data_IF_587275189214
#
_entry.id   IF_587275189214
#
_cell.length_a   1.000
_cell.length_b   1.000
_cell.length_c   1.000
_cell.angle_alpha   90.00
_cell.angle_beta   90.00
_cell.angle_gamma   90.00
#
_symmetry.space_group_name_H-M   'P 1'
#
loop_
_entity.id
_entity.type
_entity.pdbx_description
1 polymer ?
#
# COMPACT_ATOMS: atom_id res chain seq x y z
N UNK A 1 -21.65 18.60 4.36
CA UNK A 1 -20.38 19.12 4.67
C UNK A 1 -19.44 17.80 4.56
N UNK A 2 -18.35 17.43 4.32
CA UNK A 2 -17.51 16.47 4.30
C UNK A 2 -17.09 15.81 5.29
N UNK A 3 -17.35 14.73 6.06
CA UNK A 3 -17.42 13.56 6.86
C UNK A 3 -15.95 13.20 6.95
N UNK A 4 -15.26 13.24 5.73
CA UNK A 4 -13.97 12.88 5.73
C UNK A 4 -12.62 14.38 6.21
N UNK A 5 -11.75 14.27 6.68
CA UNK A 5 -11.07 14.93 6.69
C UNK A 5 -9.72 14.90 7.28
N UNK A 6 -8.62 15.84 6.32
CA UNK A 6 -6.94 15.55 7.01
C UNK A 6 -6.49 16.23 7.88
N UNK A 7 -5.84 16.09 8.92
CA UNK A 7 -5.10 17.25 9.86
C UNK A 7 -4.05 16.98 10.01
N UNK A 8 -3.02 17.96 9.90
CA UNK A 8 -1.47 17.33 10.20
C UNK A 8 -1.29 18.09 11.37
N UNK A 9 -0.99 17.07 12.43
CA UNK A 9 -0.47 17.77 13.72
C UNK A 9 1.10 18.14 14.01
N UNK A 10 1.83 18.07 13.69
CA UNK A 10 3.07 18.17 13.16
C UNK A 10 4.10 18.03 11.51
N UNK A 11 5.39 18.86 11.07
CA UNK A 11 5.74 18.46 10.39
C UNK A 11 7.57 18.99 10.56
N UNK A 12 8.36 17.98 9.93
CA UNK A 12 9.66 18.50 10.63
C UNK A 12 10.16 18.06 8.79
N UNK A 13 10.96 19.18 8.28
CA UNK A 13 11.22 19.50 6.61
C UNK A 13 9.78 19.10 5.99
N UNK A 14 10.04 17.74 5.19
CA UNK A 14 9.28 17.67 4.16
C UNK A 14 7.71 16.63 4.69
N UNK A 15 8.65 16.18 5.84
CA UNK A 15 7.80 15.04 6.49
C UNK A 15 6.86 15.58 7.50
N UNK A 16 5.36 14.81 7.92
CA UNK A 16 4.32 15.29 8.12
C UNK A 16 3.75 13.83 8.92
N UNK A 17 3.42 14.20 10.37
CA UNK A 17 2.48 13.25 10.84
C UNK A 17 1.32 13.90 11.41
N UNK A 18 -0.02 13.41 11.16
CA UNK A 18 -0.93 13.51 11.43
C UNK A 18 -2.07 12.76 11.68
N UNK A 19 -3.57 13.10 10.99
CA UNK A 19 -4.83 11.87 11.10
C UNK A 19 -5.59 12.24 9.71
N UNK A 20 -5.94 11.09 9.59
CA UNK A 20 -6.97 10.98 8.38
C UNK A 20 -8.59 10.48 8.88
N UNK A 21 -9.29 11.39 9.49
CA UNK A 21 -10.71 11.38 10.05
C UNK A 21 -11.58 10.52 8.73
N UNK A 22 -12.27 8.88 9.15
CA UNK A 22 -13.19 8.90 8.52
C UNK A 22 -14.27 8.50 9.28
N UNK A 23 -15.97 7.98 8.69
CA UNK A 23 -16.70 7.85 9.07
C UNK A 23 -16.86 6.49 10.49
N UNK A 24 -15.59 5.75 9.76
CA UNK A 24 -15.21 4.34 10.21
C UNK A 24 -14.01 4.07 10.92
N UNK A 25 -13.34 5.20 11.19
CA UNK A 25 -11.90 5.67 12.48
C UNK A 25 -11.09 6.57 11.52
N UNK A 26 -9.98 6.61 12.64
CA UNK A 26 -9.21 7.43 12.32
C UNK A 26 -7.88 7.03 11.69
N UNK A 27 -7.17 7.25 10.67
CA UNK A 27 -5.93 6.77 10.16
C UNK A 27 -4.62 7.42 10.44
N UNK A 28 -3.73 6.96 11.47
CA UNK A 28 -2.66 7.95 11.47
C UNK A 28 -1.76 7.56 10.65
N UNK A 29 -1.15 8.86 10.31
CA UNK A 29 -0.15 9.24 9.36
C UNK A 29 1.49 9.47 9.78
N UNK A 30 2.67 9.45 9.21
CA UNK A 30 2.58 8.12 8.15
C UNK A 30 1.92 6.51 8.53
N UNK A 31 1.12 6.12 7.34
CA UNK A 31 0.03 4.96 7.44
C UNK A 31 0.62 3.83 6.65
N UNK A 32 0.97 2.66 7.35
CA UNK A 32 0.86 1.52 6.33
C UNK A 32 0.02 0.17 6.47
N UNK A 33 -0.61 0.30 5.02
CA UNK A 33 -1.77 -0.56 5.03
C UNK A 33 -1.51 -1.92 4.58
N UNK A 34 -1.87 -3.18 5.04
CA UNK A 34 -1.86 -4.24 5.22
C UNK A 34 -2.61 -4.41 3.97
N UNK A 35 -2.58 -5.49 2.72
CA UNK A 35 -3.00 -5.68 1.28
C UNK A 35 -3.90 -6.71 1.73
N UNK A 36 -4.94 -6.62 1.51
CA UNK A 36 -6.67 -7.66 1.34
C UNK A 36 -6.51 -7.94 0.00
N UNK A 37 -5.57 -8.78 -0.58
CA UNK A 37 -6.22 -9.07 -2.04
C UNK A 37 -7.51 -9.21 -2.39
N UNK A 38 -8.17 -10.33 -2.04
CA UNK A 38 -9.50 -11.69 -1.45
C UNK A 38 -10.35 -11.13 -0.56
N UNK A 39 -10.73 -9.98 -0.38
CA UNK A 39 -11.26 -9.52 0.98
C UNK A 39 -10.57 -10.05 1.87
N UNK A 40 -9.19 -10.49 2.80
CA UNK A 40 -8.71 -11.23 3.29
C UNK A 40 -7.16 -10.82 2.96
N UNK A 41 -6.35 -9.83 4.19
CA UNK A 41 -5.19 -10.71 4.63
C UNK A 41 -4.44 -11.97 4.86
N UNK A 42 -3.97 -11.94 4.09
CA UNK A 42 -3.27 -13.81 3.44
C UNK A 42 -3.01 -14.09 4.73
N UNK A 43 -3.52 -15.27 5.23
CA UNK A 43 -2.70 -15.77 6.86
C UNK A 43 -3.16 -15.30 8.03
N UNK A 44 -3.75 -14.19 7.99
CA UNK A 44 -4.21 -13.35 8.84
C UNK A 44 -5.73 -13.26 10.01
N UNK A 45 -6.34 -13.27 10.94
CA UNK A 45 -7.71 -13.05 10.98
C UNK A 45 -7.60 -11.36 11.18
N UNK A 46 -9.10 -10.72 10.99
CA UNK A 46 -9.48 -9.65 11.45
C UNK A 46 -8.68 -8.94 12.58
N UNK A 47 -8.82 -9.56 13.70
CA UNK A 47 -8.81 -9.47 14.88
C UNK A 47 -6.81 -9.19 15.71
N UNK A 48 -6.34 -10.09 14.24
CA UNK A 48 -4.70 -10.24 14.21
C UNK A 48 -4.54 -9.05 13.90
N UNK A 49 -4.87 -9.06 12.24
CA UNK A 49 -4.07 -7.49 11.47
C UNK A 49 -4.33 -6.34 12.62
N UNK A 50 -5.80 -6.17 13.42
CA UNK A 50 -6.16 -4.82 14.53
C UNK A 50 -4.84 -5.34 15.52
N UNK A 51 -4.46 -5.81 16.03
CA UNK A 51 -3.28 -6.51 17.39
C UNK A 51 -2.02 -6.12 16.41
N UNK A 52 -2.07 -6.09 15.29
CA UNK A 52 -0.65 -5.33 14.84
C UNK A 52 -0.48 -3.88 14.93
N UNK A 53 -1.53 -3.22 15.52
CA UNK A 53 -1.43 -1.82 14.91
C UNK A 53 -2.27 -1.00 14.22
N UNK A 54 -2.69 -1.69 12.71
CA UNK A 54 -3.02 -1.03 11.64
C UNK A 54 -4.35 -0.28 11.51
N UNK A 55 -4.38 0.78 11.43
CA UNK A 55 -5.74 1.58 11.15
C UNK A 55 -7.00 1.59 9.80
N UNK A 56 -5.64 0.88 9.05
CA UNK A 56 -6.56 0.67 7.45
C UNK A 56 -5.66 -0.19 6.74
N UNK A 57 -6.68 -0.88 6.14
CA UNK A 57 -6.82 -2.09 4.98
C UNK A 57 -6.51 -1.12 3.50
N UNK A 58 -5.61 -2.10 2.43
CA UNK A 58 -5.87 -2.01 1.16
C UNK A 58 -7.15 -3.76 0.78
N UNK A 59 -8.26 -2.91 -0.22
CA UNK A 59 -9.15 -4.49 -0.98
C UNK A 59 -8.49 -4.15 -1.92
N UNK A 60 -8.55 -5.16 -2.81
CA UNK A 60 -8.19 -5.02 -4.43
C UNK A 60 -9.50 -5.70 -4.85
N UNK A 61 -10.15 -4.30 -5.94
CA UNK A 61 -10.89 -4.20 -6.77
C UNK A 61 -10.59 -5.28 -7.60
N UNK A 62 -9.87 -5.44 -8.61
CA UNK A 62 -10.00 -6.78 -9.36
C UNK A 62 -9.80 -7.88 -9.47
N UNK A 63 -9.40 -8.37 -7.88
CA UNK A 63 -9.68 -9.54 -7.47
C UNK A 63 -11.56 -9.80 -7.42
N UNK A 64 -11.57 -8.78 -6.46
CA UNK A 64 -12.89 -8.84 -5.89
C UNK A 64 -14.55 -9.07 -6.99
N UNK A 65 -14.27 -7.75 -7.93
CA UNK A 65 -14.77 -7.89 -8.85
C UNK A 65 -15.45 -9.52 -9.52
N UNK A 66 -14.17 -9.97 -9.81
CA UNK A 66 -14.31 -11.24 -10.56
C UNK A 66 -14.76 -12.56 -9.47
N UNK A 67 -14.34 -12.49 -8.61
CA UNK A 67 -14.36 -13.44 -7.56
C UNK A 67 -14.43 -12.79 -6.13
N UNK A 68 -15.51 -12.99 -4.82
CA UNK A 68 -16.65 -13.10 -5.34
C UNK A 68 -17.53 -12.58 -6.23
N UNK A 69 -17.00 -11.36 -6.89
CA UNK A 69 -18.35 -10.49 -7.60
C UNK A 69 -18.26 -9.04 -6.59
N UNK A 70 -18.81 -8.15 -7.39
CA UNK A 70 -18.72 -6.87 -6.17
C UNK A 70 -20.24 -6.73 -5.51
N UNK A 71 -21.06 -7.02 -6.62
CA UNK A 71 -22.49 -7.09 -6.44
C UNK A 71 -23.22 -8.20 -5.65
N UNK A 72 -22.27 -9.09 -5.07
CA UNK A 72 -22.50 -10.05 -4.25
C UNK A 72 -22.13 -10.04 -2.56
N UNK A 73 -20.98 -8.97 -2.75
CA UNK A 73 -20.46 -8.58 -1.71
C UNK A 73 -21.40 -7.61 -1.14
N UNK A 74 -22.03 -6.56 -1.89
CA UNK A 74 -22.96 -5.66 -1.95
C UNK A 74 -23.95 -6.43 -0.81
N UNK A 75 -24.42 -7.19 -1.38
CA UNK A 75 -25.78 -8.05 -1.37
C UNK A 75 -25.43 -8.73 0.16
N UNK A 76 -24.20 -9.38 0.36
CA UNK A 76 -24.04 -9.50 1.84
C UNK A 76 -23.68 -8.18 2.78
N UNK A 77 -23.55 -7.33 2.46
CA UNK A 77 -23.71 -6.16 3.89
C UNK A 77 -22.19 -5.33 3.10
N UNK A 78 -21.39 -5.65 2.14
CA UNK A 78 -20.32 -4.72 1.87
C UNK A 78 -19.01 -5.40 2.25
N UNK A 79 -17.88 -4.84 1.91
CA UNK A 79 -16.80 -5.44 2.40
C UNK A 79 -16.20 -5.57 3.40
N UNK A 80 -16.92 -4.64 4.56
CA UNK A 80 -16.48 -4.88 5.70
C UNK A 80 -17.03 -6.10 6.40
N UNK A 81 -18.86 -5.69 6.42
CA UNK A 81 -19.29 -7.17 7.11
C UNK A 81 -18.82 -8.40 6.08
N UNK A 82 -18.10 -8.90 5.02
CA UNK A 82 -18.02 -9.66 4.57
C UNK A 82 -16.77 -10.28 5.03
N UNK A 83 -15.72 -9.43 5.17
CA UNK A 83 -14.42 -9.99 5.77
C UNK A 83 -14.13 -10.06 7.14
N UNK A 84 -15.43 -9.03 7.56
CA UNK A 84 -15.03 -9.10 9.33
C UNK A 84 -14.33 -8.38 9.76
N UNK A 85 -14.21 -6.92 9.10
CA UNK A 85 -13.20 -5.69 9.29
C UNK A 85 -13.66 -4.11 9.27
N UNK A 86 -14.03 -3.82 11.01
CA UNK A 86 -15.02 -2.32 11.03
C UNK A 86 -14.20 -1.17 11.00
N UNK A 87 -12.84 -1.44 10.74
CA UNK A 87 -12.15 -0.19 10.81
C UNK A 87 -12.31 0.39 8.81
N UNK A 88 -11.36 1.51 8.67
CA UNK A 88 -11.27 1.90 7.24
C UNK A 88 -10.50 0.99 6.37
N UNK A 89 -11.19 0.74 5.00
CA UNK A 89 -10.60 0.46 3.67
C UNK A 89 -9.93 1.15 2.52
N UNK A 90 -8.98 1.51 1.65
CA UNK A 90 -8.91 1.92 0.95
C UNK A 90 -9.02 0.90 -0.35
N UNK A 91 -10.04 0.71 -0.87
CA UNK A 91 -9.59 0.27 -2.83
C UNK A 91 -9.04 0.76 -3.82
N UNK A 92 -8.15 -0.05 -3.96
CA UNK A 92 -7.36 0.10 -5.35
C UNK A 92 -8.52 0.11 -6.42
N UNK A 93 -8.11 0.81 -7.78
CA UNK A 93 -8.87 1.10 -9.03
C UNK A 93 -9.29 -0.58 -9.66
N UNK A 94 -8.29 -1.39 -9.66
CA UNK A 94 -8.42 -2.31 -10.42
C UNK A 94 -7.00 -2.27 -11.76
N UNK A 95 -6.86 -1.04 -12.02
CA UNK A 95 -5.91 -0.85 -13.28
C UNK A 95 -4.59 -1.34 -13.20
N UNK A 96 -3.98 -1.29 -12.45
CA UNK A 96 -2.37 -2.11 -12.47
C UNK A 96 -2.13 -3.57 -12.75
N UNK A 97 -3.38 -4.49 -12.00
CA UNK A 97 -3.05 -5.33 -11.98
C UNK A 97 -4.08 -5.48 -13.60
N UNK A 98 -5.20 -5.23 -14.06
CA UNK A 98 -5.43 -5.34 -15.50
C UNK A 98 -4.68 -5.24 -16.57
N UNK A 99 -3.44 -4.08 -16.00
CA UNK A 99 -2.47 -4.40 -16.99
C UNK A 99 -1.35 -4.78 -16.86
N UNK A 100 -0.64 -5.77 -15.96
CA UNK A 100 -0.34 -6.61 -15.95
C UNK A 100 -0.66 -8.03 -16.17
N UNK A 101 -1.79 -8.08 -16.69
CA UNK A 101 -1.98 -9.19 -17.38
C UNK A 101 -1.77 -8.93 -19.21
N UNK A 102 -0.46 -9.53 -19.15
CA UNK A 102 0.18 -8.99 -20.66
C UNK A 102 -0.30 -10.11 -21.37
N UNK A 103 -0.88 -9.76 -22.98
CA UNK A 103 -1.71 -10.66 -24.10
C UNK A 103 -3.34 -11.20 -23.81
N UNK A 104 -4.04 -10.71 -22.43
CA UNK A 104 -4.88 -10.55 -22.26
C UNK A 104 -5.88 -9.29 -22.43
N UNK A 105 -5.40 -8.17 -22.95
CA UNK A 105 -6.06 -7.09 -22.80
C UNK A 105 -6.34 -5.97 -24.16
N UNK A 106 -6.88 -5.69 -24.24
CA UNK A 106 -7.08 -4.34 -25.37
C UNK A 106 -7.97 -2.83 -24.19
N UNK A 107 -6.71 -2.07 -24.53
CA UNK A 107 -6.61 -0.57 -23.61
C UNK A 107 -7.33 0.20 -24.85
N UNK A 108 -8.43 1.02 -24.75
CA UNK A 108 -8.84 2.35 -25.78
C UNK A 108 -9.30 3.35 -24.78
N UNK A 109 -9.47 4.48 -25.03
CA UNK A 109 -9.94 5.59 -24.15
C UNK A 109 -11.12 5.26 -23.27
N UNK A 110 -11.94 4.69 -23.89
CA UNK A 110 -13.17 3.99 -23.17
C UNK A 110 -12.94 3.21 -21.54
N UNK A 111 -11.70 2.29 -22.06
CA UNK A 111 -11.40 1.90 -20.42
C UNK A 111 -10.78 0.59 -21.01
N UNK A 112 -10.64 -0.87 -20.14
CA UNK A 112 -9.59 -2.24 -20.72
C UNK A 112 -10.41 -2.95 -20.82
N UNK A 113 -10.86 -3.37 -21.64
CA UNK A 113 -11.23 -4.74 -21.88
C UNK A 113 -9.87 -6.06 -21.47
N UNK A 114 -10.66 -6.85 -21.19
CA UNK A 114 -9.71 -7.98 -20.57
C UNK A 114 -9.87 -9.24 -20.38
N UNK A 115 -9.58 -10.74 -20.61
CA UNK A 115 -10.19 -12.02 -19.90
C UNK A 115 -9.91 -12.34 -18.65
N UNK A 116 -10.15 -12.63 -17.34
CA UNK A 116 -10.37 -13.24 -16.64
C UNK A 116 -9.53 -13.86 -16.29
N UNK A 117 -8.59 -14.13 -15.29
CA UNK A 117 -7.58 -15.07 -14.98
C UNK A 117 -7.86 -16.27 -14.68
N UNK A 118 -9.51 -16.46 -13.73
CA UNK A 118 -10.01 -17.02 -13.30
C UNK A 118 -10.78 -18.43 -14.70
N UNK A 119 -11.51 -17.76 -15.37
CA UNK A 119 -12.03 -18.55 -15.95
C UNK A 119 -12.22 -18.59 -17.81
N UNK A 120 -11.38 -16.77 -18.22
CA UNK A 120 -11.48 -16.71 -19.52
C UNK A 120 -12.75 -15.74 -19.94
N UNK A 121 -13.51 -15.70 -18.76
CA UNK A 121 -14.84 -14.73 -19.21
C UNK A 121 -14.24 -13.76 -19.63
N UNK A 122 -14.80 -12.47 -20.49
CA UNK A 122 -14.65 -11.31 -20.84
C UNK A 122 -14.95 -10.23 -19.86
N UNK A 123 -14.36 -9.14 -19.36
CA UNK A 123 -14.64 -7.96 -18.92
C UNK A 123 -14.58 -6.80 -19.40
N UNK A 124 -15.15 -5.44 -19.10
CA UNK A 124 -14.66 -4.37 -19.77
C UNK A 124 -14.65 -3.72 -18.15
N UNK A 125 -13.43 -2.97 -17.71
CA UNK A 125 -13.37 -2.13 -17.07
C UNK A 125 -13.00 -0.60 -17.24
N UNK A 126 -14.02 0.07 -16.84
CA UNK A 126 -14.14 1.79 -17.38
C UNK A 126 -13.70 2.41 -16.26
N UNK A 127 -13.75 3.83 -16.21
CA UNK A 127 -13.65 4.64 -14.51
C UNK A 127 -14.95 4.53 -14.25
N UNK A 128 -15.94 4.81 -15.15
CA UNK A 128 -17.18 4.49 -14.28
C UNK A 128 -17.63 3.67 -13.21
N UNK A 129 -17.18 2.05 -14.18
CA UNK A 129 -17.27 1.13 -13.89
C UNK A 129 -16.89 0.29 -12.44
N UNK A 130 -15.12 0.96 -12.54
CA UNK A 130 -14.74 1.05 -11.29
C UNK A 130 -15.25 1.83 -10.20
N UNK A 131 -15.76 3.02 -10.29
CA UNK A 131 -16.55 4.11 -9.36
C UNK A 131 -17.22 2.89 -8.63
N UNK A 132 -18.65 2.27 -9.59
CA UNK A 132 -19.66 1.50 -9.26
C UNK A 132 -19.03 0.30 -8.39
N UNK A 133 -17.67 -0.55 -8.90
CA UNK A 133 -17.61 -1.37 -8.22
C UNK A 133 -17.23 -0.96 -6.79
N UNK A 134 -16.38 0.09 -6.68
CA UNK A 134 -15.77 0.55 -5.37
C UNK A 134 -17.08 0.98 -4.37
N UNK A 135 -18.03 1.51 -5.14
CA UNK A 135 -19.25 1.82 -4.68
C UNK A 135 -19.97 0.43 -3.92
N UNK A 136 -20.21 -0.46 -4.65
CA UNK A 136 -20.91 -2.30 -3.87
C UNK A 136 -20.18 -2.48 -3.16
N UNK A 137 -18.57 -2.01 -3.01
CA UNK A 137 -17.69 -2.73 -2.47
C UNK A 137 -17.68 -2.44 -0.83
N UNK A 138 -17.86 -0.43 -0.77
CA UNK A 138 -18.61 0.09 0.35
C UNK A 138 -16.91 0.38 0.73
N UNK A 139 -16.11 0.47 0.32
CA UNK A 139 -14.60 0.91 0.54
C UNK A 139 -14.79 2.79 1.24
N UNK A 140 -14.07 2.89 2.22
CA UNK A 140 -13.87 4.65 2.80
C UNK A 140 -13.13 5.31 1.85
N UNK A 141 -12.14 4.58 1.44
CA UNK A 141 -11.11 5.89 0.60
C UNK A 141 -11.31 4.76 -0.59
N UNK A 142 -11.71 5.76 -2.02
CA UNK A 142 -11.80 5.25 -3.10
C UNK A 142 -10.47 5.76 -4.28
N UNK A 143 -10.05 4.76 -4.92
CA UNK A 143 -8.88 5.27 -5.95
C UNK A 143 -9.60 5.65 -7.05
N UNK A 144 -9.44 6.83 -7.83
CA UNK A 144 -9.62 6.86 -9.40
C UNK A 144 -8.97 6.07 -10.23
N UNK A 145 -9.79 5.70 -11.71
CA UNK A 145 -9.11 4.83 -12.12
C UNK A 145 -8.42 5.16 -13.33
N UNK A 146 -6.89 4.60 -13.13
CA UNK A 146 -5.86 5.27 -14.35
C UNK A 146 -5.17 4.60 -14.85
N UNK A 147 -4.27 4.82 -15.95
CA UNK A 147 -3.82 3.77 -16.81
C UNK A 147 -2.02 4.27 -16.11
N UNK A 148 -1.80 3.37 -15.31
CA UNK A 148 0.07 2.93 -14.96
C UNK A 148 1.02 3.34 -16.34
N UNK A 149 1.46 4.19 -16.33
CA UNK A 149 2.73 4.47 -17.40
C UNK A 149 3.33 3.32 -17.55
N UNK A 150 3.77 2.90 -18.56
CA UNK A 150 4.79 1.89 -18.86
C UNK A 150 6.24 2.25 -18.39
N UNK A 151 7.19 1.81 -17.59
CA UNK A 151 8.78 2.00 -17.76
C UNK A 151 9.26 0.96 -17.84
N UNK A 152 10.72 1.00 -18.32
CA UNK A 152 11.04 2.71 -19.69
C UNK A 152 10.03 2.79 -20.36
N UNK A 153 9.53 3.62 -20.44
CA UNK A 153 8.75 4.36 -22.11
C UNK A 153 9.39 5.93 -22.34
N UNK A 154 8.74 5.68 -23.78
CA UNK A 154 9.57 6.94 -24.31
C UNK A 154 8.42 8.14 -24.19
N UNK A 155 9.36 9.56 -24.43
CA UNK A 155 8.47 10.53 -23.28
C UNK A 155 6.65 10.91 -24.82
N UNK A 156 6.90 10.32 -25.68
CA UNK A 156 5.56 10.90 -26.46
C UNK A 156 4.42 8.92 -25.94
N UNK A 157 4.88 8.35 -25.52
CA UNK A 157 3.76 7.11 -24.84
C UNK A 157 3.61 7.52 -22.88
N UNK A 158 4.56 8.28 -22.56
CA UNK A 158 4.01 8.43 -21.17
C UNK A 158 3.51 9.48 -21.37
N UNK A 159 3.43 10.65 -22.00
CA UNK A 159 2.92 11.90 -22.38
C UNK A 159 1.41 11.39 -22.53
N UNK A 160 1.08 10.01 -23.30
CA UNK A 160 -0.18 10.07 -24.09
C UNK A 160 -0.74 9.31 -22.77
N UNK A 161 -0.08 8.30 -22.05
CA UNK A 161 -0.64 7.57 -20.86
C UNK A 161 -0.88 8.34 -19.98
N UNK A 162 0.27 9.40 -19.33
CA UNK A 162 -0.68 10.68 -17.95
C UNK A 162 -1.75 11.46 -18.73
N UNK A 163 -2.02 11.38 -19.91
CA UNK A 163 -3.43 12.49 -20.65
C UNK A 163 -4.44 11.67 -20.28
N UNK A 164 -4.20 10.42 -20.74
CA UNK A 164 -5.25 9.43 -20.76
C UNK A 164 -5.99 8.95 -19.45
N UNK A 165 -4.70 9.00 -18.26
CA UNK A 165 -4.77 9.12 -16.80
C UNK A 165 -5.83 10.32 -16.07
N UNK A 166 -5.44 11.38 -16.67
CA UNK A 166 -6.14 12.65 -16.25
C UNK A 166 -7.78 12.71 -16.98
N UNK A 167 -7.78 12.06 -17.93
CA UNK A 167 -9.62 12.11 -18.66
C UNK A 167 -9.83 11.17 -18.01
N UNK A 168 -9.46 10.12 -17.30
CA UNK A 168 -10.21 9.14 -16.69
C UNK A 168 -10.12 9.82 -15.00
N UNK A 169 -9.08 10.39 -14.65
CA UNK A 169 -9.50 10.57 -13.21
C UNK A 169 -10.69 11.87 -13.09
N UNK A 170 -11.13 12.63 -14.18
CA UNK A 170 -12.13 13.74 -14.51
C UNK A 170 -13.21 12.67 -14.41
N UNK A 171 -13.51 11.20 -15.32
CA UNK A 171 -14.45 11.07 -15.49
C UNK A 171 -15.13 9.82 -13.94
N UNK A 172 -13.59 9.65 -13.11
CA UNK A 172 -14.00 8.93 -11.80
C UNK A 172 -14.40 10.13 -11.39
N UNK A 173 -14.30 11.28 -10.92
CA UNK A 173 -14.84 12.36 -10.33
C UNK A 173 -16.19 12.65 -10.82
N UNK A 174 -16.76 12.68 -11.92
CA UNK A 174 -17.62 13.09 -12.18
C UNK A 174 -18.88 11.29 -11.71
N UNK A 175 -18.60 10.34 -12.06
CA UNK A 175 -18.99 9.32 -11.54
C UNK A 175 -19.09 8.65 -9.95
N UNK A 176 -18.27 8.84 -9.39
CA UNK A 176 -18.28 9.03 -8.07
C UNK A 176 -19.35 10.13 -7.46
N UNK A 177 -19.78 11.47 -7.79
CA UNK A 177 -20.47 12.19 -7.65
C UNK A 177 -20.02 12.67 -5.96
N UNK A 178 -21.53 13.20 -5.28
CA UNK A 178 -21.52 13.74 -3.81
C UNK A 178 -21.55 12.43 -3.13
N UNK A 179 -20.66 12.66 -2.36
CA UNK A 179 -20.34 10.92 -1.22
C UNK A 179 -19.39 11.90 0.27
N UNK A 180 -20.30 12.02 1.03
CA UNK A 180 -19.63 13.30 2.07
C UNK A 180 -18.81 11.83 2.82
N UNK A 181 -19.48 10.73 3.09
CA UNK A 181 -18.67 9.97 4.28
C UNK A 181 -17.62 9.07 3.37
N UNK A 182 -17.21 9.32 2.21
CA UNK A 182 -16.11 8.43 1.42
C UNK A 182 -15.28 9.33 0.62
N UNK A 183 -14.15 8.98 0.88
CA UNK A 183 -12.88 10.13 0.23
C UNK A 183 -12.74 9.47 -1.52
N UNK A 184 -12.30 10.51 -2.36
CA UNK A 184 -11.98 10.20 -3.72
C UNK A 184 -10.17 10.71 -4.21
N UNK A 185 -9.28 9.94 -4.20
CA UNK A 185 -8.29 10.29 -4.48
C UNK A 185 -7.87 10.22 -6.02
N UNK A 186 -6.94 11.39 -6.25
CA UNK A 186 -6.72 11.03 -7.57
C UNK A 186 -4.77 10.62 -7.55
N UNK A 187 -5.01 10.02 -8.91
CA UNK A 187 -3.71 9.33 -8.99
C UNK A 187 -2.40 10.54 -10.11
N UNK A 188 -1.68 10.79 -9.37
CA UNK A 188 -0.61 11.54 -10.26
C UNK A 188 0.56 10.25 -11.14
N UNK A 189 0.32 10.43 -12.52
CA UNK A 189 1.12 9.77 -13.09
C UNK A 189 2.11 10.45 -14.08
N UNK A 190 2.99 10.12 -14.88
CA UNK A 190 4.27 10.70 -15.62
C UNK A 190 5.52 10.48 -15.33
N UNK A 191 5.69 9.07 -15.14
CA UNK A 191 6.83 8.29 -15.10
C UNK A 191 8.14 8.97 -14.36
N UNK A 192 9.35 8.92 -14.53
CA UNK A 192 10.09 9.60 -14.06
C UNK A 192 10.50 10.77 -14.28
N UNK A 193 9.64 11.74 -14.84
CA UNK A 193 9.92 12.75 -15.95
C UNK A 193 9.15 14.04 -15.29
N UNK A 194 9.85 15.54 -14.85
CA UNK A 194 9.58 16.20 -13.67
C UNK A 194 8.27 16.97 -14.28
N UNK A 195 8.41 17.43 -15.84
CA UNK A 195 7.54 18.21 -16.34
C UNK A 195 6.06 17.66 -16.73
N UNK A 196 6.17 15.70 -17.04
CA UNK A 196 5.06 15.16 -17.13
C UNK A 196 4.36 15.06 -15.60
N UNK A 197 5.00 15.20 -14.55
CA UNK A 197 4.62 14.94 -13.22
C UNK A 197 3.53 16.18 -13.09
N UNK A 198 4.35 17.50 -13.08
CA UNK A 198 4.19 18.72 -13.07
C UNK A 198 2.48 18.66 -13.64
N UNK A 199 2.46 18.95 -15.24
CA UNK A 199 1.26 18.59 -15.83
C UNK A 199 0.08 17.26 -15.35
N UNK A 200 0.97 16.52 -14.65
CA UNK A 200 -0.53 15.71 -14.42
C UNK A 200 -0.81 16.21 -12.61
N UNK A 201 -0.33 16.79 -11.77
CA UNK A 201 -0.63 17.32 -10.68
C UNK A 201 -1.48 18.82 -11.06
N UNK A 202 -1.02 19.60 -11.97
CA UNK A 202 -1.64 20.77 -12.34
C UNK A 202 -3.23 20.24 -12.90
N UNK A 203 -3.77 19.15 -13.40
CA UNK A 203 -4.71 18.46 -13.97
C UNK A 203 -5.79 18.06 -12.42
N UNK A 204 -5.08 17.43 -11.28
CA UNK A 204 -5.67 17.02 -10.27
C UNK A 204 -5.59 17.87 -9.76
N UNK A 205 -5.08 18.53 -9.26
CA UNK A 205 -5.46 20.18 -8.44
C UNK A 205 -6.68 20.38 -9.41
N UNK A 206 -7.15 21.38 -10.60
CA UNK A 206 -8.31 21.77 -11.53
C UNK A 206 -9.31 20.81 -11.19
N UNK A 207 -9.19 19.44 -11.14
CA UNK A 207 -10.38 18.67 -10.92
C UNK A 207 -10.69 18.69 -9.40
N UNK A 208 -9.77 18.94 -8.02
CA UNK A 208 -9.63 18.35 -6.79
C UNK A 208 -10.40 16.84 -6.33
N UNK A 209 -9.37 16.64 -5.37
CA UNK A 209 -9.80 15.42 -4.53
C UNK A 209 -9.41 14.94 -3.02
N UNK A 210 -9.38 14.31 -2.52
CA UNK A 210 -9.98 13.99 -1.07
C UNK A 210 -8.36 14.18 -0.39
N UNK A 211 -7.59 13.46 -1.78
CA UNK A 211 -6.16 13.18 -1.69
C UNK A 211 -5.38 12.71 -2.81
N UNK A 212 -4.42 12.68 -2.49
CA UNK A 212 -3.44 12.21 -4.01
C UNK A 212 -2.17 11.28 -3.62
N UNK A 213 -2.39 10.47 -4.84
CA UNK A 213 -1.41 9.26 -5.24
C UNK A 213 -0.60 9.47 -5.90
N UNK A 214 0.91 8.95 -5.48
CA UNK A 214 1.83 9.04 -6.88
C UNK A 214 2.06 7.71 -7.27
N UNK A 215 1.57 7.58 -8.43
CA UNK A 215 1.29 6.47 -9.11
C UNK A 215 2.57 5.98 -10.15
N UNK A 216 2.64 5.25 -10.52
CA UNK A 216 3.63 4.78 -11.52
C UNK A 216 5.03 4.54 -11.20
N UNK A 217 5.41 4.42 -10.26
CA UNK A 217 6.53 4.32 -9.23
C UNK A 217 6.62 2.49 -8.25
N UNK A 218 8.13 2.51 -8.05
CA UNK A 218 7.50 0.34 -7.79
C UNK A 218 7.76 -0.61 -8.98
N UNK A 219 7.86 -0.15 -9.88
CA UNK A 219 7.52 -0.30 -11.57
C UNK A 219 8.83 -1.43 -12.42
N UNK A 220 9.99 -0.98 -11.48
CA UNK A 220 11.43 -1.42 -12.18
C UNK A 220 12.38 -0.49 -11.93
N UNK A 221 12.45 0.97 -11.68
CA UNK A 221 12.80 1.87 -11.73
C UNK A 221 14.25 1.92 -11.09
N UNK A 222 13.93 0.74 -9.84
CA UNK A 222 15.07 1.26 -7.96
C UNK A 222 14.81 2.48 -7.51
N UNK A 223 15.53 2.25 -6.39
CA UNK A 223 15.53 3.09 -5.30
C UNK A 223 15.46 4.33 -5.57
N UNK A 224 17.17 4.73 -6.22
CA UNK A 224 17.51 5.76 -6.54
C UNK A 224 16.96 7.18 -7.59
N UNK A 225 16.26 6.18 -8.73
CA UNK A 225 15.27 6.71 -9.52
C UNK A 225 13.86 7.30 -8.51
N UNK A 226 13.15 6.33 -8.03
CA UNK A 226 12.52 6.32 -7.04
C UNK A 226 12.55 7.57 -6.32
N UNK A 227 13.51 7.92 -5.49
CA UNK A 227 13.54 8.99 -4.72
C UNK A 227 13.85 10.35 -5.44
N UNK A 228 14.93 9.89 -6.73
CA UNK A 228 14.55 11.48 -7.64
C UNK A 228 13.61 12.16 -7.58
N UNK A 229 12.19 10.60 -8.23
CA UNK A 229 11.08 11.60 -8.12
C UNK A 229 10.18 12.11 -7.07
N UNK A 230 10.55 11.44 -5.89
CA UNK A 230 9.76 11.67 -4.58
C UNK A 230 10.60 12.98 -4.32
N UNK A 231 11.68 13.51 -4.96
CA UNK A 231 12.11 14.73 -4.34
C UNK A 231 11.82 15.48 -4.24
N UNK A 232 10.34 15.59 -6.16
CA UNK A 232 10.00 16.86 -5.91
C UNK A 232 8.77 16.81 -6.21
N UNK A 233 8.29 15.58 -6.72
CA UNK A 233 6.74 14.57 -6.97
C UNK A 233 5.67 15.19 -5.64
N UNK A 234 6.07 14.52 -4.60
CA UNK A 234 4.99 14.35 -3.61
C UNK A 234 4.65 16.63 -3.30
N UNK A 235 5.87 17.71 -3.61
CA UNK A 235 5.52 18.96 -3.52
C UNK A 235 5.02 19.77 -4.43
N UNK A 236 4.50 18.68 -5.59
CA UNK A 236 3.68 19.34 -6.38
C UNK A 236 2.32 19.44 -5.98
N UNK A 237 1.77 18.41 -5.45
CA UNK A 237 0.83 17.96 -4.92
C UNK A 237 0.02 18.98 -3.46
N UNK A 238 -1.03 19.46 -3.57
CA UNK A 238 -1.54 19.84 -2.40
C UNK A 238 -1.21 19.55 -0.70
N UNK A 239 -0.29 20.90 -0.03
CA UNK A 239 -0.10 20.43 1.23
C UNK A 239 -1.03 19.57 2.31
N UNK A 240 -2.32 20.23 2.20
CA UNK A 240 -3.50 20.17 2.98
C UNK A 240 -4.15 18.94 2.82
N UNK A 241 -3.28 17.80 1.46
CA UNK A 241 -3.82 16.99 1.57
C UNK A 241 -3.40 15.40 1.93
N UNK A 242 -3.26 14.75 1.96
CA UNK A 242 -3.01 12.84 2.21
C UNK A 242 -2.21 12.77 0.85
N UNK A 243 -0.77 12.11 0.93
CA UNK A 243 -0.18 11.89 -0.75
C UNK A 243 0.40 10.47 0.14
N UNK A 244 -0.08 9.54 -1.00
CA UNK A 244 0.18 7.91 -0.90
C UNK A 244 0.65 7.83 -2.10
N UNK A 245 1.58 6.65 -1.41
CA UNK A 245 2.68 6.44 -2.75
C UNK A 245 2.52 4.78 -2.64
N UNK A 246 1.97 4.30 -3.76
CA UNK A 246 1.21 3.05 -4.17
C UNK A 246 2.27 2.29 -4.44
N UNK A 247 2.26 0.92 -3.86
CA UNK A 247 2.81 -0.30 -4.11
C UNK A 247 4.32 -0.41 -3.61
N UNK A 248 4.89 1.08 -3.27
CA UNK A 248 5.95 0.41 -2.84
C UNK A 248 6.17 0.23 -0.91
N UNK A 249 7.05 -0.33 -0.70
CA UNK A 249 7.18 -0.62 1.00
C UNK A 249 8.23 -1.63 1.14
N UNK A 250 10.02 -1.27 0.77
CA UNK A 250 10.79 -2.06 1.47
C UNK A 250 10.79 -0.98 2.76
N UNK A 251 11.55 -1.64 4.47
CA UNK A 251 11.62 -0.41 5.02
C UNK A 251 12.08 0.65 4.61
N UNK A 252 13.10 0.34 4.10
CA UNK A 252 14.03 1.45 3.78
C UNK A 252 13.26 2.83 3.00
N UNK A 253 12.77 2.05 1.84
CA UNK A 253 11.94 2.86 0.97
C UNK A 253 11.06 4.06 1.71
N UNK A 254 10.16 3.14 2.63
CA UNK A 254 9.68 3.69 3.34
C UNK A 254 10.05 4.95 3.85
N UNK A 255 11.38 5.01 5.07
CA UNK A 255 11.96 5.68 5.88
C UNK A 255 12.31 6.86 4.66
N UNK A 256 12.72 6.70 3.69
CA UNK A 256 13.12 7.90 2.79
C UNK A 256 11.84 8.51 1.97
N UNK A 257 10.98 7.72 1.45
CA UNK A 257 9.62 8.45 1.26
C UNK A 257 8.80 9.29 2.22
N UNK A 258 8.89 9.01 3.52
CA UNK A 258 8.28 10.20 4.98
C UNK A 258 9.40 11.52 4.93
N UNK A 259 10.59 11.04 4.60
CA UNK A 259 11.38 12.24 4.66
C UNK A 259 11.44 12.71 3.41
N UNK A 260 10.41 12.96 2.43
CA UNK A 260 10.32 13.08 1.19
C UNK A 260 8.28 13.61 1.12
N UNK A 261 7.75 13.27 2.09
CA UNK A 261 6.47 14.05 2.69
C UNK A 261 5.09 13.19 2.17
N UNK A 262 5.59 11.74 2.15
CA UNK A 262 4.34 11.15 1.73
C UNK A 262 4.26 10.66 3.13
N UNK A 263 2.92 10.19 3.51
CA UNK A 263 1.88 10.22 4.29
C UNK A 263 1.61 8.68 4.14
N UNK A 264 0.90 7.80 3.62
CA UNK A 264 0.34 6.46 2.97
C UNK A 264 1.03 5.74 2.18
N UNK A 265 1.13 4.20 2.41
CA UNK A 265 1.95 3.24 1.78
C UNK A 265 1.25 1.63 1.76
N UNK A 266 1.14 1.23 1.00
CA UNK A 266 0.60 0.35 0.98
C UNK A 266 2.10 -1.15 0.03
N UNK A 267 2.00 -2.50 0.52
CA UNK A 267 2.91 -3.20 -0.16
C UNK A 267 2.28 -5.02 0.18
N UNK A 268 2.45 -5.72 -0.73
CA UNK A 268 2.77 -7.14 -0.51
C UNK A 268 3.71 -7.91 0.35
N UNK A 269 4.66 -6.93 -0.05
CA UNK A 269 6.13 -7.46 1.05
C UNK A 269 5.61 -7.95 1.98
N UNK A 270 5.63 -7.95 2.79
CA UNK A 270 5.63 -8.11 4.68
C UNK A 270 4.81 -9.26 4.50
N UNK A 271 3.09 -9.07 4.09
CA UNK A 271 2.77 -10.48 4.19
C UNK A 271 3.18 -12.18 2.96
N UNK A 272 3.53 -11.55 1.75
CA UNK A 272 4.18 -12.32 0.92
C UNK A 272 5.73 -13.21 1.06
N UNK A 273 6.33 -11.93 1.76
CA UNK A 273 7.86 -12.23 2.03
C UNK A 273 7.75 -13.87 2.87
N UNK A 274 6.80 -13.39 4.34
CA UNK A 274 6.12 -13.82 5.30
C UNK A 274 5.88 -15.32 4.96
N UNK A 275 5.31 -15.66 4.14
CA UNK A 275 4.78 -16.95 3.58
C UNK A 275 5.61 -17.37 2.92
N UNK A 276 6.88 -16.87 2.51
CA UNK A 276 8.06 -17.04 1.61
C UNK A 276 9.19 -17.75 2.80
N UNK A 277 8.83 -17.36 4.04
CA UNK A 277 10.09 -17.31 4.85
C UNK A 277 11.12 -16.75 5.05
N UNK A 278 10.87 -15.34 4.47
CA UNK A 278 11.47 -13.78 5.51
C UNK A 278 11.03 -13.23 5.95
N UNK A 279 11.76 -12.97 7.15
CA UNK A 279 11.04 -12.44 8.05
C UNK A 279 12.17 -10.93 8.23
N UNK A 280 11.18 -9.69 9.09
CA UNK A 280 11.80 -8.84 8.64
C UNK A 280 12.01 -8.34 10.21
N UNK A 281 13.19 -7.85 10.26
CA UNK A 281 13.95 -7.53 12.00
C UNK A 281 14.34 -6.22 11.75
N UNK A 282 14.41 -6.07 13.09
CA UNK A 282 15.35 -4.19 12.86
C UNK A 282 16.66 -4.11 12.46
N UNK A 283 16.98 -5.24 12.29
CA UNK A 283 18.75 -5.51 11.61
C UNK A 283 18.51 -5.32 10.08
N UNK A 284 17.55 -5.75 9.96
CA UNK A 284 17.28 -6.13 8.30
C UNK A 284 16.24 -7.67 8.07
N UNK A 285 16.31 -7.97 6.81
CA UNK A 285 15.16 -9.06 6.26
C UNK A 285 16.68 -10.51 6.15
N UNK A 286 15.77 -11.24 6.91
CA UNK A 286 16.06 -12.67 7.22
C UNK A 286 15.60 -13.99 6.80
N UNK A 287 16.36 -15.18 6.44
CA UNK A 287 15.63 -16.13 5.72
C UNK A 287 15.49 -17.10 6.52
N UNK A 288 14.61 -17.52 6.86
CA UNK A 288 14.53 -18.56 7.98
C UNK A 288 14.48 -20.47 7.22
N UNK A 289 14.70 -20.26 5.60
CA UNK A 289 15.45 -21.42 4.92
C UNK A 289 16.89 -21.70 5.73
N UNK A 290 17.72 -20.81 6.06
CA UNK A 290 19.52 -20.85 6.35
C UNK A 290 19.48 -21.59 7.12
N UNK A 291 20.24 -22.88 7.28
CA UNK A 291 20.74 -23.46 8.11
C UNK A 291 21.25 -23.46 9.45
N UNK A 292 21.70 -22.04 9.97
CA UNK A 292 22.23 -20.92 10.78
C UNK A 292 20.56 -20.88 12.07
N UNK A 293 19.66 -21.45 11.38
CA UNK A 293 18.22 -21.14 12.50
C UNK A 293 17.67 -22.25 13.18
N UNK A 294 18.61 -23.37 12.52
CA UNK A 294 18.39 -25.06 12.87
C UNK A 294 18.19 -25.10 14.25
N UNK A 295 19.35 -24.33 15.72
CA UNK A 295 18.90 -24.75 16.98
C UNK A 295 19.44 -23.41 17.21
N UNK A 296 18.72 -22.41 16.78
CA UNK A 296 18.41 -21.40 17.52
C UNK A 296 17.24 -20.93 18.27
N UNK A 297 17.71 -20.80 19.58
CA UNK A 297 16.76 -20.63 20.37
C UNK A 297 16.09 -19.16 20.84
N UNK A 298 16.27 -18.39 19.93
CA UNK A 298 15.95 -16.57 20.27
C UNK A 298 14.93 -16.51 19.40
N UNK A 299 14.21 -15.49 19.77
CA UNK A 299 13.22 -14.76 18.50
C UNK A 299 13.37 -14.67 17.51
N UNK A 300 13.00 -13.81 16.55
CA UNK A 300 13.42 -13.36 15.02
C UNK A 300 13.76 -11.93 15.84
N UNK A 301 13.46 -11.05 16.58
CA UNK A 301 14.06 -10.12 17.11
C UNK A 301 13.61 -9.49 18.53
N UNK A 302 14.55 -9.57 18.87
CA UNK A 302 14.41 -9.31 20.47
C UNK A 302 13.64 -8.14 21.29
N UNK A 303 13.73 -7.03 20.53
CA UNK A 303 12.70 -5.82 20.87
C UNK A 303 11.43 -6.06 20.33
N UNK A 304 11.10 -7.17 19.70
CA UNK A 304 9.23 -7.24 18.96
C UNK A 304 8.46 -7.88 19.93
N UNK A 305 7.16 -7.03 20.20
CA UNK A 305 6.24 -7.66 21.06
C UNK A 305 5.45 -8.01 20.28
N UNK A 306 5.25 -8.96 19.07
CA UNK A 306 4.34 -9.89 18.51
C UNK A 306 4.60 -11.20 19.57
N UNK A 307 2.95 -11.86 19.45
CA UNK A 307 3.24 -13.05 19.30
C UNK A 307 3.90 -14.19 18.83
N UNK A 308 4.73 -14.20 17.53
CA UNK A 308 5.34 -14.76 17.06
C UNK A 308 7.21 -14.73 17.73
N UNK A 309 7.48 -13.32 18.34
CA UNK A 309 8.89 -13.04 19.11
C UNK A 309 8.49 -13.63 20.33
N UNK A 310 7.34 -13.54 21.25
CA UNK A 310 7.43 -13.60 22.56
C UNK A 310 7.26 -15.12 22.79
N UNK A 311 6.41 -16.39 22.11
CA UNK A 311 6.65 -17.32 22.26
C UNK A 311 7.06 -18.73 21.07
N UNK A 312 7.97 -18.03 20.40
CA UNK A 312 8.75 -19.07 19.43
C UNK A 312 9.59 -18.80 19.05
N UNK A 313 10.68 -19.22 19.13
CA UNK A 313 11.91 -19.93 18.27
C UNK A 313 12.65 -19.51 16.75
N UNK A 314 13.82 -18.90 16.77
CA UNK A 314 14.28 -19.27 14.98
C UNK A 314 14.29 -20.74 14.77
N UNK A 315 14.42 -21.49 15.57
CA UNK A 315 14.77 -23.47 15.91
C UNK A 315 13.24 -23.77 15.43
N UNK A 316 11.82 -23.13 15.65
CA UNK A 316 10.68 -23.76 15.87
C UNK A 316 10.71 -23.14 14.39
N UNK A 317 10.56 -21.92 14.40
CA UNK A 317 10.04 -20.86 12.39
C UNK A 317 10.47 -21.70 11.67
N UNK A 318 12.08 -21.99 11.64
CA UNK A 318 12.83 -22.48 10.88
C UNK A 318 11.92 -23.96 10.24
N UNK A 319 11.88 -25.50 11.37
CA UNK A 319 11.83 -26.31 11.10
C UNK A 319 9.98 -25.96 10.62
N UNK A 320 9.37 -25.39 11.02
CA UNK A 320 8.05 -25.10 10.35
C UNK A 320 7.99 -24.55 9.43
N UNK A 321 8.56 -23.79 9.02
CA UNK A 321 8.93 -23.39 7.26
C UNK A 321 9.18 -24.20 6.42
N UNK A 322 10.36 -25.03 6.76
CA UNK A 322 10.84 -26.39 5.99
C UNK A 322 9.61 -27.58 5.86
N UNK A 323 9.06 -28.00 6.77
CA UNK A 323 7.57 -28.66 6.80
C UNK A 323 6.77 -28.26 5.80
N UNK A 324 6.89 -27.10 5.19
CA UNK A 324 5.65 -26.32 4.88
C UNK A 324 4.71 -26.13 5.46
N UNK A 325 4.16 -26.13 6.52
CA UNK A 325 3.41 -25.70 7.78
C UNK A 325 2.18 -24.55 7.74
N UNK A 326 1.33 -24.75 7.49
CA UNK A 326 0.50 -23.24 7.36
C UNK A 326 1.01 -22.37 8.78
N UNK A 327 1.11 -22.85 10.03
CA UNK A 327 1.44 -22.13 10.77
C UNK A 327 2.65 -21.36 10.80
N UNK A 328 3.76 -21.59 9.78
CA UNK A 328 5.07 -20.56 9.39
C UNK A 328 4.30 -19.63 8.77
N UNK A 329 3.51 -19.65 7.45
CA UNK A 329 2.36 -18.46 7.14
C UNK A 329 2.03 -17.76 7.95
N UNK A 330 1.26 -17.63 8.52
CA UNK A 330 0.53 -17.28 9.96
C UNK A 330 1.45 -16.87 10.63
N UNK A 331 2.62 -16.91 11.73
CA UNK A 331 3.62 -16.31 12.22
C UNK A 331 4.56 -15.53 11.92
N UNK A 332 4.90 -15.90 10.59
CA UNK A 332 5.87 -15.14 9.66
C UNK A 332 5.09 -13.72 9.12
N UNK A 333 3.70 -13.80 9.06
CA UNK A 333 3.21 -13.08 8.64
C UNK A 333 2.67 -11.59 9.41
N UNK A 334 2.00 -12.09 10.64
CA UNK A 334 1.50 -11.46 11.82
C UNK A 334 3.26 -10.76 12.43
N UNK A 335 4.20 -11.37 12.54
CA UNK A 335 5.59 -10.78 12.68
C UNK A 335 5.94 -9.89 11.60
N UNK A 336 5.63 -9.89 10.36
CA UNK A 336 6.22 -8.75 9.33
C UNK A 336 5.23 -7.58 9.79
N UNK A 337 3.80 -7.70 9.50
CA UNK A 337 2.80 -6.92 9.71
C UNK A 337 3.41 -5.54 11.27
N UNK A 338 3.36 -6.75 12.09
CA UNK A 338 3.71 -6.17 13.16
C UNK A 338 5.05 -5.33 13.11
N UNK A 339 5.97 -5.40 12.64
CA UNK A 339 7.05 -4.53 12.59
C UNK A 339 6.88 -3.72 11.51
N UNK A 340 6.49 -3.39 10.65
CA UNK A 340 5.79 -2.44 10.06
C UNK A 340 5.05 -1.49 11.10
N UNK A 341 3.59 -1.71 11.38
CA UNK A 341 3.45 -0.50 12.20
C UNK A 341 4.26 0.07 13.11
N UNK A 342 4.94 -1.02 13.67
CA UNK A 342 6.50 -0.26 14.86
C UNK A 342 6.86 0.67 13.92
N UNK A 343 7.49 0.32 12.74
CA UNK A 343 8.14 1.07 12.03
C UNK A 343 7.08 2.49 11.80
N UNK A 344 6.09 2.78 11.19
CA UNK A 344 5.29 3.79 11.29
C UNK A 344 5.18 4.19 12.76
N UNK A 345 5.00 3.79 13.56
CA UNK A 345 5.02 4.19 14.58
C UNK A 345 6.15 4.95 15.28
N UNK A 346 6.96 4.45 15.39
CA UNK A 346 8.61 5.22 15.37
C UNK A 346 8.90 6.41 14.32
N UNK A 347 8.39 6.63 13.29
CA UNK A 347 8.26 7.23 12.02
C UNK A 347 7.46 9.00 12.91
N UNK A 348 6.16 8.10 13.30
CA UNK A 348 5.29 9.43 13.63
C UNK A 348 5.74 10.05 14.93
N UNK A 349 6.41 9.00 15.80
CA UNK A 349 7.01 9.90 17.35
C UNK A 349 8.02 10.79 16.36
N UNK A 350 8.85 10.46 15.92
CA UNK A 350 10.25 11.20 15.79
C UNK A 350 9.96 12.06 15.28
N UNK A 351 8.63 12.49 14.24
CA UNK A 351 8.36 13.77 13.49
C UNK A 351 7.91 14.76 14.38
N UNK A 352 7.37 13.97 15.18
CA UNK A 352 6.38 14.81 16.65
C UNK A 352 7.07 15.64 17.84
N UNK A 353 8.43 15.02 17.81
CA UNK A 353 9.31 15.83 18.63
C UNK A 353 10.23 15.86 17.82
N UNK A 354 10.83 15.89 16.39
CA UNK A 354 11.72 16.92 15.19
C UNK A 354 13.23 16.06 15.47
N UNK A 355 12.93 14.59 15.82
CA UNK A 355 14.23 13.58 15.73
C UNK A 355 14.20 12.54 14.58
N UNK A 356 13.65 13.25 13.17
CA UNK A 356 13.59 11.81 12.45
C UNK A 356 15.16 11.44 11.67
N UNK A 357 15.57 12.44 11.36
CA UNK A 357 16.89 12.44 11.08
C UNK A 357 17.83 11.63 11.57
N UNK A 358 17.93 11.93 13.03
CA UNK A 358 18.21 10.79 13.96
C UNK A 358 18.01 9.73 13.78
N UNK A 359 16.46 9.17 13.68
CA UNK A 359 15.54 8.24 13.59
C UNK A 359 16.46 7.30 12.63
N UNK A 360 15.99 7.93 11.32
CA UNK A 360 16.74 7.64 9.96
C UNK A 360 17.78 7.29 10.02
N UNK A 361 18.60 7.70 10.80
CA UNK A 361 20.50 7.18 10.83
C UNK A 361 20.47 6.14 11.66
N UNK A 362 19.79 6.21 12.95
CA UNK A 362 19.86 4.74 13.91
C UNK A 362 19.05 3.46 12.84
N UNK A 363 18.01 3.53 12.07
CA UNK A 363 17.57 2.81 11.28
C UNK A 363 18.60 1.95 10.60
N UNK A 364 18.86 2.99 9.51
CA UNK A 364 19.96 2.38 8.41
C UNK A 364 21.42 1.52 9.36
N UNK A 365 21.71 2.53 10.37
CA UNK A 365 22.69 1.62 11.01
C UNK A 365 22.81 0.67 11.63
N UNK A 366 21.40 0.36 12.49
CA UNK A 366 21.07 -0.83 12.69
C UNK A 366 20.96 -1.97 11.89
N UNK A 367 20.14 -1.77 10.16
CA UNK A 367 20.06 -2.64 9.50
C UNK A 367 21.84 -3.01 8.66
N UNK A 368 22.68 -2.20 9.03
CA UNK A 368 24.00 -2.65 8.43
C UNK A 368 24.40 -3.74 9.17
N UNK A 369 24.06 -3.63 10.47
CA UNK A 369 24.63 -5.09 11.08
C UNK A 369 24.26 -6.10 10.93
N UNK A 370 23.34 -6.46 10.21
CA UNK A 370 22.43 -8.06 9.76
C UNK A 370 21.85 -8.65 10.98
N UNK A 371 22.12 -10.01 10.49
CA UNK A 371 21.84 -11.07 10.92
C UNK A 371 22.26 -11.04 12.47
N UNK A 372 21.96 -11.43 13.53
CA UNK A 372 22.88 -12.16 14.95
C UNK A 372 23.73 -12.85 14.42
N UNK A 373 24.56 -13.10 15.20
CA UNK A 373 25.87 -13.97 14.88
C UNK A 373 25.20 -15.64 15.40
N UNK A 374 25.33 -16.59 14.38
CA UNK A 374 25.33 -17.97 14.87
C UNK A 374 25.83 -18.06 15.96
N UNK A 375 24.71 -18.87 16.84
CA UNK A 375 25.34 -20.45 17.58
C UNK A 375 26.22 -20.96 16.91
N UNK A 376 27.26 -21.11 17.67
CA UNK A 376 28.13 -22.22 17.07
C UNK A 376 28.04 -23.73 17.43
#
# INVERSE_FOLDING_TARGET
MKNVSFKINQTQGKARTGVLRTPRGDIRTPAFMPVGTAATVKAMMPESVTATGADILLGNTYHLMLRPTAERIERLGGIHKFMNWDKPILTDSGGFQVMSLAGLRKLTEEGVKFKSHIDGSEHNLTPERSMDIQHMLGSDIVMCFDECTPYPAERDVVAASMRMSMRWAQRSKDAFGDRPDHALFGIQQGSTTPEMREESSEALKSIGFDGYAIGGLAVGEGQEAMFDVLDYAPGMLPADKPRYLMGVGKPDDIVGAVQRGVDMFDCVLPSRSGRTGQAQTRMGAINLRNARHIDDPRPLDEECTCPTCQNYSRAYLHHIHKSKEIISSMLLTWHNLHYYQELMLGLRAAIEIGTLDDFAAAFHARREIGDIPSLV
#
